data_IF_876687244274
#
_entry.id   IF_876687244274
#
_cell.length_a   1.000
_cell.length_b   1.000
_cell.length_c   1.000
_cell.angle_alpha   90.00
_cell.angle_beta   90.00
_cell.angle_gamma   90.00
#
_symmetry.space_group_name_H-M   'P 1'
#
loop_
_entity.id
_entity.type
_entity.pdbx_description
1 polymer ?
#
# COMPACT_ATOMS: atom_id res chain seq x y z
N UNK A 1 -26.37 5.81 -1.10
CA UNK A 1 -25.75 4.74 -0.52
C UNK A 1 -24.29 5.71 0.35
N UNK A 2 -24.12 4.79 1.25
CA UNK A 2 -23.00 5.18 2.03
C UNK A 2 -22.00 4.98 0.98
N UNK A 3 -20.76 5.23 0.61
CA UNK A 3 -19.79 5.58 0.10
C UNK A 3 -18.64 4.08 0.11
N UNK A 4 -18.82 3.34 -0.86
CA UNK A 4 -18.06 1.66 -0.99
C UNK A 4 -16.94 2.40 -0.04
N UNK A 5 -16.37 1.45 0.81
CA UNK A 5 -14.88 1.39 1.28
C UNK A 5 -13.65 1.41 -0.04
N UNK A 6 -12.72 2.22 0.88
CA UNK A 6 -11.24 2.96 0.04
C UNK A 6 -10.74 1.96 -0.27
N UNK A 7 -10.21 1.29 -1.05
CA UNK A 7 -9.08 0.53 -1.18
C UNK A 7 -7.82 0.96 -1.60
N UNK A 8 -6.43 0.39 -1.10
CA UNK A 8 -5.28 1.19 -1.55
C UNK A 8 -4.64 -0.04 -1.99
N UNK A 9 -3.56 -0.18 -2.55
CA UNK A 9 -2.55 -1.13 -3.65
C UNK A 9 -1.76 -0.86 -4.29
N UNK A 10 -0.46 -1.32 -4.43
CA UNK A 10 1.13 -0.87 -5.09
C UNK A 10 1.14 -1.78 -5.94
N UNK A 11 1.48 -1.04 -7.01
CA UNK A 11 2.16 -1.67 -8.13
C UNK A 11 3.99 -2.46 -7.54
N UNK A 12 4.64 -1.14 -7.27
CA UNK A 12 5.48 -1.73 -6.45
C UNK A 12 5.57 -2.48 -5.52
N UNK A 13 4.50 -2.67 -4.91
CA UNK A 13 4.60 -4.08 -3.79
C UNK A 13 3.71 -4.66 -3.80
N UNK A 14 4.11 -5.57 -4.76
CA UNK A 14 3.19 -6.85 -5.21
C UNK A 14 2.68 -7.65 -3.84
N UNK A 15 1.52 -7.48 -3.32
CA UNK A 15 0.74 -8.13 -2.04
C UNK A 15 0.56 -6.92 -1.53
N UNK A 16 0.45 -6.10 -1.43
CA UNK A 16 0.02 -4.64 -0.91
C UNK A 16 -1.38 -4.22 -1.27
N UNK A 17 -2.23 -4.84 -0.26
CA UNK A 17 -3.39 -4.87 -0.26
C UNK A 17 -4.52 -3.81 0.98
N UNK A 18 -5.14 -3.01 0.88
CA UNK A 18 -5.61 -2.42 2.23
C UNK A 18 -6.83 -1.71 2.02
N UNK A 19 -8.07 -1.90 2.75
CA UNK A 19 -8.83 -1.16 2.83
C UNK A 19 -9.28 -0.12 4.27
N UNK A 20 -9.98 1.04 3.94
CA UNK A 20 -10.68 1.48 5.00
C UNK A 20 -11.98 2.21 4.55
N UNK A 21 -12.77 2.93 5.54
CA UNK A 21 -13.59 3.80 5.41
C UNK A 21 -13.69 4.79 5.05
N UNK A 22 -12.39 5.44 5.17
CA UNK A 22 -11.80 6.34 4.70
C UNK A 22 -10.36 6.56 3.61
N UNK A 23 -9.88 7.55 2.41
CA UNK A 23 -8.55 7.21 1.96
C UNK A 23 -7.93 7.34 3.05
N UNK A 24 -7.50 8.45 4.65
CA UNK A 24 -6.72 8.40 5.17
C UNK A 24 -6.67 6.69 6.34
N UNK A 25 -8.14 6.43 6.15
CA UNK A 25 -7.33 4.98 7.02
C UNK A 25 -6.95 4.02 6.18
N UNK A 26 -7.50 3.67 4.81
CA UNK A 26 -6.97 2.47 3.74
C UNK A 26 -5.04 3.00 3.78
N UNK A 27 -4.70 4.57 3.60
CA UNK A 27 -3.28 4.96 3.37
C UNK A 27 -2.70 4.30 4.81
N UNK A 28 -3.36 4.32 6.22
CA UNK A 28 -3.02 4.11 7.31
C UNK A 28 -2.30 2.63 7.62
N UNK A 29 -3.73 2.13 7.01
CA UNK A 29 -3.36 0.15 6.97
C UNK A 29 -2.50 0.06 5.74
N UNK A 30 -2.41 0.71 4.59
CA UNK A 30 -1.61 0.10 3.94
C UNK A 30 0.12 0.70 4.14
N UNK A 31 0.53 1.42 4.78
CA UNK A 31 2.16 1.65 5.49
C UNK A 31 2.07 0.50 6.64
N UNK A 32 1.14 -0.10 7.26
CA UNK A 32 1.41 -0.95 7.93
C UNK A 32 2.05 -2.24 7.41
N UNK A 33 0.84 -2.74 6.39
CA UNK A 33 1.06 -3.80 5.21
C UNK A 33 2.63 -3.70 4.44
N UNK A 34 2.74 -2.48 4.35
CA UNK A 34 3.82 -2.46 3.23
C UNK A 34 4.90 -2.41 4.14
N UNK A 35 5.16 -2.62 6.03
CA UNK A 35 6.27 -2.87 6.81
C UNK A 35 6.46 -4.65 6.60
N UNK A 36 5.25 -4.92 7.21
CA UNK A 36 5.12 -6.21 7.22
C UNK A 36 5.32 -7.27 6.04
N UNK A 37 5.53 -6.82 4.67
CA UNK A 37 5.64 -7.09 3.30
C UNK A 37 7.09 -7.04 3.04
N UNK A 38 8.15 -6.10 3.24
CA UNK A 38 9.33 -5.59 3.20
C UNK A 38 9.73 -6.13 4.58
N UNK A 39 9.28 -6.81 5.52
CA UNK A 39 10.35 -6.93 6.46
C UNK A 39 10.33 -8.90 6.14
N UNK A 40 9.00 -9.52 5.88
CA UNK A 40 8.80 -10.81 5.25
C UNK A 40 9.76 -11.13 4.21
N UNK A 41 9.80 -9.88 3.05
CA UNK A 41 10.73 -10.03 2.32
C UNK A 41 12.12 -10.39 2.25
N UNK A 42 13.02 -9.30 3.53
CA UNK A 42 13.90 -9.44 3.85
C UNK A 42 14.58 -10.81 4.64
N UNK A 43 13.70 -11.21 5.18
CA UNK A 43 14.15 -12.36 6.00
C UNK A 43 14.12 -13.73 4.99
N UNK A 44 13.51 -13.88 3.75
CA UNK A 44 12.80 -14.70 2.84
C UNK A 44 14.67 -14.63 2.08
N UNK A 45 14.35 -13.89 1.15
CA UNK A 45 15.32 -13.10 0.14
C UNK A 45 16.87 -12.04 0.29
N UNK A 46 16.68 -11.58 1.46
CA UNK A 46 17.19 -10.45 1.70
C UNK A 46 16.97 -9.20 1.59
N UNK A 47 17.63 -8.10 1.30
CA UNK A 47 17.48 -6.33 1.08
C UNK A 47 16.61 -6.11 -0.07
N UNK A 48 15.24 -5.89 -0.04
CA UNK A 48 14.85 -5.48 -1.17
C UNK A 48 14.95 -4.16 -2.15
N UNK A 49 15.11 -4.46 -3.12
CA UNK A 49 15.21 -3.52 -3.93
C UNK A 49 14.13 -2.93 -4.38
N UNK A 50 14.19 -1.96 -3.52
CA UNK A 50 12.90 -0.79 -3.66
C UNK A 50 14.00 0.20 -3.99
N UNK A 51 13.19 1.06 -5.40
CA UNK A 51 13.45 2.52 -5.57
C UNK A 51 14.03 3.65 -4.50
N UNK A 52 14.97 4.24 -4.24
CA UNK A 52 14.95 5.17 -3.38
C UNK A 52 13.53 6.18 -3.14
N UNK A 53 13.84 6.67 -1.84
CA UNK A 53 12.91 7.72 -1.35
C UNK A 53 12.82 9.13 -2.02
N UNK A 54 13.21 9.21 -3.30
CA UNK A 54 13.34 10.60 -3.63
C UNK A 54 12.89 11.33 -4.73
N UNK A 55 11.19 10.16 -5.29
CA UNK A 55 10.57 10.71 -6.22
C UNK A 55 9.09 10.89 -5.47
N UNK A 56 8.37 11.88 -5.32
CA UNK A 56 7.25 12.53 -5.39
C UNK A 56 6.07 11.58 -5.88
N UNK A 57 5.28 10.29 -5.71
CA UNK A 57 4.54 9.96 -6.58
C UNK A 57 3.31 10.18 -6.18
N UNK A 58 2.71 9.88 -7.88
CA UNK A 58 1.67 10.57 -8.00
C UNK A 58 0.85 8.96 -7.36
N UNK A 59 -0.51 9.53 -6.97
CA UNK A 59 -0.78 8.24 -6.01
C UNK A 59 -2.46 8.19 -7.14
N UNK A 60 -2.89 7.42 -7.91
CA UNK A 60 -4.04 7.10 -8.21
C UNK A 60 -4.97 6.09 -7.46
N UNK A 61 -6.04 6.90 -7.04
CA UNK A 61 -7.33 6.46 -5.92
C UNK A 61 -7.98 5.94 -7.22
N UNK A 62 -8.67 4.28 -6.80
CA UNK A 62 -9.64 3.94 -7.48
C UNK A 62 -10.94 3.53 -6.46
N UNK A 63 -11.97 4.37 -6.89
CA UNK A 63 -13.38 4.27 -6.29
C UNK A 63 -13.99 3.50 -6.81
N UNK A 64 -14.47 2.29 -6.32
CA UNK A 64 -15.77 1.15 -6.82
C UNK A 64 -16.53 1.53 -6.49
N UNK A 65 -17.91 1.92 -7.21
CA UNK A 65 -18.88 2.40 -7.13
C UNK A 65 -20.00 0.86 -7.11
#
# INVERSE_FOLDING_TARGET
MPEGPFLATSEELPGLVAQGRTVAEALDIARDVARKLIEARREREGPPDLPGTSQRRDYTIVVAA
#
